data_IF_359378940381
#
_entry.id   IF_359378940381
#
_cell.length_a   1.000
_cell.length_b   1.000
_cell.length_c   1.000
_cell.angle_alpha   90.00
_cell.angle_beta   90.00
_cell.angle_gamma   90.00
#
_symmetry.space_group_name_H-M   'P 1'
#
loop_
_entity.id
_entity.type
_entity.pdbx_description
1 polymer ?
#
# COMPACT_ATOMS: atom_id res chain seq x y z
N UNK A 1 -28.31 14.25 -0.57
CA UNK A 1 -27.94 14.79 -1.48
C UNK A 1 -27.52 14.11 -2.87
N UNK A 2 -27.01 15.24 -3.55
CA UNK A 2 -26.95 14.85 -5.37
C UNK A 2 -26.21 14.87 -5.77
N UNK A 3 -25.61 14.47 -6.38
CA UNK A 3 -24.51 14.15 -7.22
C UNK A 3 -24.18 15.25 -8.50
N UNK A 4 -23.43 16.18 -8.43
CA UNK A 4 -23.32 17.35 -8.90
C UNK A 4 -22.54 17.20 -10.87
N UNK A 5 -22.36 15.48 -11.10
CA UNK A 5 -22.59 15.31 -12.49
C UNK A 5 -23.81 14.15 -12.99
N UNK A 6 -24.31 13.35 -12.30
CA UNK A 6 -25.48 12.74 -12.90
C UNK A 6 -27.17 13.04 -12.35
N UNK A 7 -26.86 14.50 -10.79
CA UNK A 7 -27.84 14.91 -10.19
C UNK A 7 -28.69 14.37 -10.08
N UNK A 8 -28.64 12.84 -9.98
CA UNK A 8 -29.20 11.58 -8.85
C UNK A 8 -28.53 11.63 -7.34
N UNK A 9 -29.47 11.03 -7.07
CA UNK A 9 -29.16 10.94 -5.09
C UNK A 9 -28.12 10.08 -4.69
N UNK A 10 -27.09 10.18 -3.86
CA UNK A 10 -25.90 9.65 -3.62
C UNK A 10 -26.38 8.66 -2.75
N UNK A 11 -25.61 7.64 -2.61
CA UNK A 11 -26.12 6.50 -1.73
C UNK A 11 -25.35 5.93 -1.03
N UNK A 12 -25.46 6.05 0.62
CA UNK A 12 -24.19 5.41 1.59
C UNK A 12 -23.92 4.35 1.69
N UNK A 13 -23.10 4.22 2.18
CA UNK A 13 -22.55 2.95 1.90
C UNK A 13 -21.59 2.53 2.85
N UNK A 14 -21.38 1.58 3.78
CA UNK A 14 -20.06 1.73 4.54
C UNK A 14 -18.82 0.49 4.15
N UNK A 15 -17.99 0.98 3.90
CA UNK A 15 -16.89 0.19 3.36
C UNK A 15 -15.55 0.19 4.24
N UNK A 16 -15.54 -1.00 4.56
CA UNK A 16 -13.80 -1.01 5.67
C UNK A 16 -14.29 -0.20 7.01
N UNK A 17 -15.65 0.06 7.32
CA UNK A 17 -15.79 1.05 8.55
C UNK A 17 -16.14 2.16 8.26
N UNK A 18 -15.52 3.16 7.09
CA UNK A 18 -15.69 4.20 6.57
C UNK A 18 -17.31 4.07 5.93
N UNK A 19 -18.23 5.44 6.48
CA UNK A 19 -18.91 5.75 5.59
C UNK A 19 -18.64 6.53 4.49
N UNK A 20 -18.94 6.21 3.57
CA UNK A 20 -18.86 6.87 1.81
C UNK A 20 -20.11 6.94 1.61
N UNK A 21 -20.62 8.18 0.49
CA UNK A 21 -21.47 8.67 -0.79
C UNK A 21 -21.35 7.96 -1.87
N UNK A 22 -21.55 7.24 -2.98
CA UNK A 22 -21.69 7.02 -3.97
C UNK A 22 -22.86 7.19 -5.06
N UNK A 23 -22.21 8.00 -6.30
CA UNK A 23 -23.59 7.71 -7.20
C UNK A 23 -23.46 6.43 -7.86
N UNK A 24 -24.72 5.61 -7.69
CA UNK A 24 -24.97 4.73 -9.12
C UNK A 24 -24.25 4.56 -10.04
N UNK A 25 -25.13 5.56 -11.01
CA UNK A 25 -24.97 6.34 -11.95
C UNK A 25 -23.46 6.57 -12.81
N UNK A 26 -22.66 7.53 -12.14
CA UNK A 26 -21.77 7.74 -12.63
C UNK A 26 -20.45 6.80 -11.82
N UNK A 27 -20.97 6.41 -10.69
CA UNK A 27 -20.01 6.03 -9.72
C UNK A 27 -18.52 6.62 -9.00
N UNK A 28 -19.15 7.82 -9.46
CA UNK A 28 -18.80 9.37 -8.48
C UNK A 28 -18.33 8.49 -6.55
N UNK A 29 -17.54 9.03 -6.34
CA UNK A 29 -17.27 9.18 -4.70
C UNK A 29 -17.32 10.53 -3.92
N UNK A 30 -17.96 10.50 -2.74
CA UNK A 30 -17.96 11.36 -2.20
C UNK A 30 -17.41 11.57 -0.81
N UNK A 31 -16.89 12.39 -0.17
CA UNK A 31 -16.30 11.71 1.07
C UNK A 31 -15.78 13.14 1.79
N UNK A 32 -15.85 13.39 2.97
CA UNK A 32 -16.22 14.57 4.21
C UNK A 32 -14.45 14.41 4.24
N UNK A 33 -14.27 15.77 5.05
CA UNK A 33 -13.20 15.87 5.77
C UNK A 33 -12.93 15.42 6.73
N UNK A 34 -12.00 14.39 6.55
CA UNK A 34 -11.69 13.11 7.71
C UNK A 34 -11.53 11.53 7.54
N UNK A 35 -12.93 11.51 6.61
CA UNK A 35 -13.24 10.38 5.91
C UNK A 35 -11.80 9.88 5.12
N UNK A 36 -11.54 11.06 4.17
CA UNK A 36 -10.39 10.49 3.27
C UNK A 36 -9.08 10.15 4.25
N UNK A 37 -8.70 10.93 5.38
CA UNK A 37 -7.33 10.74 5.87
C UNK A 37 -7.80 8.97 5.87
N UNK A 38 -8.95 8.85 6.98
CA UNK A 38 -9.45 6.99 6.62
C UNK A 38 -8.95 6.25 6.25
N UNK A 39 -9.39 6.46 4.88
CA UNK A 39 -8.74 5.74 3.51
C UNK A 39 -7.52 5.65 3.58
N UNK A 40 -6.96 7.02 3.68
CA UNK A 40 -5.33 6.83 3.29
C UNK A 40 -4.72 6.16 4.48
N UNK A 41 -4.65 6.27 5.86
CA UNK A 41 -3.98 5.50 6.45
C UNK A 41 -4.36 3.76 6.75
N UNK A 42 -5.96 3.10 6.74
CA UNK A 42 -5.59 2.01 6.06
C UNK A 42 -5.32 1.41 4.95
N UNK A 43 -5.17 2.09 3.46
CA UNK A 43 -4.66 2.11 2.23
C UNK A 43 -3.27 1.66 2.21
N UNK A 44 -2.19 2.24 3.28
CA UNK A 44 -0.81 2.26 3.56
C UNK A 44 -0.77 0.86 4.47
N UNK A 45 -1.99 0.18 5.69
CA UNK A 45 -1.60 -0.44 6.27
C UNK A 45 -1.89 -2.21 5.54
N UNK A 46 -2.65 -2.37 4.08
CA UNK A 46 -2.78 -3.41 3.36
C UNK A 46 -1.82 -3.63 2.63
N UNK A 47 -0.79 -2.66 2.51
CA UNK A 47 0.38 -2.53 1.72
C UNK A 47 1.54 -3.19 2.57
N UNK A 48 1.31 -3.08 4.04
CA UNK A 48 2.54 -3.74 4.49
C UNK A 48 2.07 -5.17 4.64
N UNK A 49 1.41 -6.20 5.06
CA UNK A 49 0.97 -7.33 5.54
C UNK A 49 1.75 -8.58 4.40
N UNK A 50 1.68 -7.74 3.27
CA UNK A 50 2.21 -8.80 2.38
C UNK A 50 3.71 -8.94 2.34
N UNK A 51 4.28 -8.19 3.24
CA UNK A 51 6.22 -8.40 3.47
C UNK A 51 6.63 -9.42 5.31
N UNK A 52 5.88 -9.84 5.61
CA UNK A 52 5.97 -10.41 6.99
C UNK A 52 5.80 -12.12 7.10
N UNK A 53 5.65 -12.60 6.01
CA UNK A 53 6.13 -14.12 5.98
C UNK A 53 7.41 -14.19 6.18
N UNK A 54 8.50 -13.58 6.10
CA UNK A 54 10.15 -14.56 5.49
C UNK A 54 10.76 -14.06 6.50
N UNK A 55 10.84 -14.20 7.86
CA UNK A 55 11.70 -12.96 8.48
C UNK A 55 12.04 -14.14 10.24
N UNK A 56 11.40 -15.55 10.02
CA UNK A 56 11.74 -16.08 11.29
C UNK A 56 12.47 -17.70 11.16
N UNK A 57 13.43 -17.74 10.08
CA UNK A 57 14.55 -18.74 9.99
C UNK A 57 15.94 -17.84 10.14
N UNK A 58 16.50 -17.98 11.24
CA UNK A 58 18.16 -18.26 11.46
C UNK A 58 18.53 -17.42 12.54
N UNK A 59 18.33 -17.64 13.93
CA UNK A 59 18.78 -18.08 14.52
C UNK A 59 20.07 -19.21 14.67
N UNK A 60 21.04 -18.92 14.92
CA UNK A 60 22.28 -19.31 15.21
C UNK A 60 23.74 -18.49 14.58
N UNK A 61 23.95 -17.75 15.77
CA UNK A 61 25.65 -17.47 15.88
C UNK A 61 26.55 -18.33 16.31
N UNK A 62 27.37 -18.71 15.56
CA UNK A 62 29.04 -18.97 16.82
C UNK A 62 29.79 -18.35 16.06
N UNK A 63 30.33 -17.54 16.69
CA UNK A 63 31.78 -16.43 16.69
C UNK A 63 32.72 -17.00 15.66
N UNK A 64 33.53 -16.23 15.03
CA UNK A 64 34.94 -16.30 15.19
C UNK A 64 35.33 -16.45 13.56
N UNK A 65 36.67 -16.21 12.93
CA UNK A 65 37.91 -15.59 12.14
C UNK A 65 37.42 -14.89 10.60
N UNK A 66 37.63 -13.47 10.89
CA UNK A 66 39.03 -13.25 9.95
C UNK A 66 38.56 -13.41 8.89
N UNK A 67 39.26 -12.65 7.33
CA UNK A 67 40.02 -12.02 6.27
C UNK A 67 39.10 -12.25 5.01
N UNK A 68 39.56 -11.11 4.47
CA UNK A 68 39.65 -10.40 3.01
C UNK A 68 38.46 -9.62 2.37
N UNK A 69 38.88 -8.18 2.55
CA UNK A 69 38.67 -7.44 1.30
C UNK A 69 38.02 -7.78 -0.20
N UNK A 70 36.97 -8.18 -0.61
CA UNK A 70 36.97 -8.24 -2.14
C UNK A 70 35.59 -7.23 -2.17
N UNK A 71 36.31 -6.26 -2.66
CA UNK A 71 35.52 -5.08 -3.86
C UNK A 71 34.84 -5.57 -5.15
N UNK A 72 33.77 -6.13 -5.68
CA UNK A 72 33.33 -6.44 -6.72
C UNK A 72 32.05 -5.88 -6.49
N UNK A 73 31.73 -4.71 -7.29
CA UNK A 73 31.17 -4.48 -8.74
C UNK A 73 29.81 -4.80 -8.96
N UNK A 74 29.22 -3.94 -9.10
CA UNK A 74 27.74 -3.49 -9.00
C UNK A 74 27.03 -3.99 -9.88
N UNK A 75 25.73 -4.41 -9.28
CA UNK A 75 24.21 -5.00 -10.43
C UNK A 75 23.97 -4.24 -11.33
N UNK A 76 24.59 -2.80 -11.62
CA UNK A 76 24.28 -2.24 -12.85
C UNK A 76 24.66 -2.45 -14.00
N UNK A 77 25.66 -3.35 -14.17
CA UNK A 77 26.52 -3.70 -15.06
C UNK A 77 25.91 -4.27 -16.38
N UNK A 78 24.96 -5.37 -16.29
CA UNK A 78 24.12 -5.84 -16.55
C UNK A 78 22.87 -5.66 -17.37
N UNK A 79 22.09 -4.35 -17.66
CA UNK A 79 20.86 -3.90 -17.49
C UNK A 79 21.07 -2.65 -19.00
N UNK A 80 22.57 -2.49 -19.12
CA UNK A 80 22.67 -1.85 -20.72
C UNK A 80 23.34 -2.22 -21.28
N UNK A 81 22.99 -3.28 -22.34
CA UNK A 81 23.56 -4.15 -23.26
C UNK A 81 22.32 -4.04 -24.21
N UNK A 82 22.04 -2.88 -24.93
CA UNK A 82 21.05 -2.92 -26.15
C UNK A 82 21.56 -1.68 -26.65
#
# INVERSE_FOLDING_TARGET
MKCPNCNVNLVMTDRSGIEIDYCPDCRGVWLDRGELDKIIERSSQNGRNAQQENYSDKQRYPTDKEHQYKKKKGLFGELFDF
#
